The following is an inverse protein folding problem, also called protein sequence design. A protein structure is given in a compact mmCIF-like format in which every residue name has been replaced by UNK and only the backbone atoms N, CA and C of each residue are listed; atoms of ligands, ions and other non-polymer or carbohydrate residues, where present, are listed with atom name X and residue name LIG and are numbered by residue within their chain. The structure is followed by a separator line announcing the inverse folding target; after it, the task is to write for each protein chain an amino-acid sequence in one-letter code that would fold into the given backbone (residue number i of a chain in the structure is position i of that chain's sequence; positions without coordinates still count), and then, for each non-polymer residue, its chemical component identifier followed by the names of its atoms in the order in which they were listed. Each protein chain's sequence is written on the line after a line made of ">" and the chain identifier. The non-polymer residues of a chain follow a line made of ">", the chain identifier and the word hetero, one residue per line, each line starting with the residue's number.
data_IF_633614188812
#
_entry.id   IF_633614188812
#
_cell.length_a   1.000
_cell.length_b   1.000
_cell.length_c   1.000
_cell.angle_alpha   90.00
_cell.angle_beta   90.00
_cell.angle_gamma   90.00
#
_symmetry.space_group_name_H-M   'P 1'
#
loop_
_entity.id
_entity.type
_entity.pdbx_description
1 polymer ?
#
# COMPACT_ATOMS: atom_id res chain seq x y z
N UNK A 1 9.76 0.49 12.52
CA UNK A 1 10.77 -0.23 12.03
C UNK A 1 12.43 -0.09 12.04
N UNK A 2 13.05 -1.49 12.53
CA UNK A 2 14.01 -1.33 13.36
C UNK A 2 15.64 -1.60 12.38
N UNK A 3 15.31 -2.19 11.31
CA UNK A 3 15.70 -2.51 10.77
C UNK A 3 15.48 -2.22 9.02
N UNK A 4 16.93 -1.87 8.17
CA UNK A 4 16.47 -1.43 6.83
C UNK A 4 17.55 -1.80 6.00
N UNK A 5 17.23 -3.06 5.19
CA UNK A 5 18.09 -3.60 3.52
C UNK A 5 18.45 -2.73 2.55
N UNK A 6 19.67 -2.46 2.25
CA UNK A 6 19.75 -1.69 0.83
C UNK A 6 20.30 -2.02 -0.10
N UNK A 7 19.75 -2.91 -1.26
CA UNK A 7 20.83 -4.04 -2.16
C UNK A 7 21.73 -3.16 -2.97
N UNK A 8 22.48 -3.29 -3.48
CA UNK A 8 23.57 -2.77 -4.35
C UNK A 8 22.65 -2.18 -6.12
N UNK A 9 21.79 -3.28 -6.20
CA UNK A 9 20.95 -2.73 -7.17
C UNK A 9 19.90 -2.49 -7.03
N UNK A 10 19.14 -1.62 -5.62
CA UNK A 10 18.04 -1.32 -5.85
C UNK A 10 17.17 -0.94 -6.59
N UNK A 11 18.00 -0.25 -7.36
CA UNK A 11 17.30 0.85 -8.57
C UNK A 11 16.69 -0.06 -9.50
N UNK A 12 17.22 -1.30 -9.87
CA UNK A 12 16.82 -2.43 -10.66
C UNK A 12 16.59 -3.84 -10.15
N UNK A 13 16.23 -3.57 -8.96
CA UNK A 13 14.85 -4.71 -8.53
C UNK A 13 14.48 -5.14 -9.25
N UNK A 14 13.59 -4.33 -9.64
CA UNK A 14 11.79 -3.94 -10.59
C UNK A 14 12.47 -4.94 -11.91
N UNK A 15 13.29 -4.30 -12.49
CA UNK A 15 13.64 -5.16 -13.62
C UNK A 15 14.03 -6.18 -13.88
N UNK A 16 15.06 -6.78 -12.91
CA UNK A 16 15.65 -7.91 -12.75
C UNK A 16 14.42 -9.09 -12.05
N UNK A 17 13.37 -8.43 -10.93
CA UNK A 17 12.39 -9.11 -10.73
C UNK A 17 11.31 -9.53 -11.60
N UNK A 18 11.25 -8.74 -12.98
CA UNK A 18 10.46 -8.94 -14.04
C UNK A 18 11.22 -10.15 -15.04
N UNK A 19 12.04 -9.75 -15.28
CA UNK A 19 13.42 -11.24 -15.81
C UNK A 19 13.38 -12.29 -14.97
N UNK A 20 13.27 -12.42 -13.63
CA UNK A 20 12.92 -13.66 -12.96
C UNK A 20 11.49 -14.07 -12.75
N UNK A 21 10.65 -13.28 -12.71
CA UNK A 21 9.46 -13.78 -12.77
C UNK A 21 8.81 -15.22 -13.63
N UNK A 22 8.06 -16.08 -13.01
CA UNK A 22 7.39 -16.92 -14.32
C UNK A 22 6.44 -16.68 -14.83
N UNK A 23 6.08 -16.40 -16.04
CA UNK A 23 5.50 -16.29 -16.70
C UNK A 23 3.84 -17.27 -16.84
N UNK A 24 2.70 -16.64 -16.91
CA UNK A 24 1.88 -17.53 -16.60
C UNK A 24 0.63 -17.29 -17.02
N UNK A 25 0.03 -18.49 -17.35
CA UNK A 25 -1.20 -18.32 -18.39
C UNK A 25 -2.63 -18.92 -17.24
N UNK A 26 -3.24 -17.55 -16.51
CA UNK A 26 -4.42 -17.59 -16.03
C UNK A 26 -5.64 -17.54 -16.63
N UNK A 27 -6.53 -18.99 -16.68
CA UNK A 27 -8.09 -19.12 -16.99
C UNK A 27 -8.91 -19.39 -16.37
N UNK A 28 -10.17 -18.84 -16.21
CA UNK A 28 -11.56 -18.72 -15.26
C UNK A 28 -12.07 -19.39 -16.13
N UNK A 29 -13.40 -20.18 -15.78
CA UNK A 29 -14.71 -20.77 -16.62
C UNK A 29 -15.88 -21.03 -15.01
N UNK A 30 -16.42 -19.98 -15.49
CA UNK A 30 -17.95 -20.17 -14.33
C UNK A 30 -18.75 -21.42 -14.95
N UNK A 31 -18.74 -22.39 -13.34
CA UNK A 31 -19.47 -23.71 -13.73
C UNK A 31 -20.88 -24.09 -12.78
N UNK A 32 -21.12 -23.28 -11.84
CA UNK A 32 -22.50 -22.95 -11.40
C UNK A 32 -23.37 -24.30 -11.04
N UNK A 33 -22.65 -25.27 -10.26
CA UNK A 33 -22.96 -26.66 -10.36
C UNK A 33 -23.08 -26.40 -8.84
N UNK A 34 -24.27 -27.88 -7.95
CA UNK A 34 -23.90 -28.18 -6.62
C UNK A 34 -22.21 -28.85 -6.34
N UNK A 35 -21.87 -28.65 -5.48
CA UNK A 35 -20.82 -29.63 -4.85
C UNK A 35 -21.09 -30.62 -4.29
N UNK A 36 -21.62 -31.60 -5.16
CA UNK A 36 -21.43 -33.42 -5.43
C UNK A 36 -21.06 -34.14 -6.36
N UNK A 37 -20.84 -35.41 -6.26
CA UNK A 37 -19.89 -36.34 -6.66
C UNK A 37 -20.15 -35.76 -8.44
N UNK A 38 -20.84 -35.47 -8.77
CA UNK A 38 -21.38 -35.32 -10.23
C UNK A 38 -20.70 -33.91 -10.76
N UNK A 39 -20.33 -33.14 -10.23
CA UNK A 39 -19.72 -31.82 -10.31
C UNK A 39 -18.49 -32.32 -10.73
N UNK A 40 -17.42 -33.02 -9.98
CA UNK A 40 -16.44 -33.68 -10.42
C UNK A 40 -16.10 -33.93 -11.85
N UNK A 41 -16.97 -34.62 -12.49
CA UNK A 41 -17.31 -35.25 -13.96
C UNK A 41 -16.66 -33.52 -14.64
N UNK A 42 -18.00 -32.67 -14.70
CA UNK A 42 -18.19 -31.14 -15.04
C UNK A 42 -17.19 -30.66 -15.13
N UNK A 43 -16.17 -30.32 -14.07
CA UNK A 43 -15.27 -29.64 -13.68
C UNK A 43 -14.06 -30.43 -14.34
N UNK A 44 -13.54 -31.52 -14.21
CA UNK A 44 -12.32 -32.49 -14.83
C UNK A 44 -12.91 -31.87 -16.95
N UNK A 45 -14.00 -31.97 -17.14
CA UNK A 45 -14.08 -31.61 -18.72
C UNK A 45 -13.87 -30.30 -19.01
N UNK A 46 -13.92 -29.37 -17.90
CA UNK A 46 -13.63 -28.12 -18.15
C UNK A 46 -12.44 -27.14 -18.19
N UNK A 47 -11.69 -28.35 -17.14
CA UNK A 47 -10.07 -28.27 -16.62
C UNK A 47 -9.68 -28.42 -18.11
N UNK A 48 -9.87 -29.52 -18.91
CA UNK A 48 -9.06 -30.27 -19.89
C UNK A 48 -9.71 -29.12 -21.06
N UNK A 49 -10.22 -28.48 -21.26
CA UNK A 49 -10.88 -26.89 -22.12
C UNK A 49 -9.63 -25.82 -22.03
N UNK A 50 -9.51 -25.66 -20.21
CA UNK A 50 -8.75 -24.46 -19.67
C UNK A 50 -7.36 -24.98 -19.78
N UNK A 51 -6.88 -25.92 -19.43
CA UNK A 51 -5.22 -26.22 -20.24
C UNK A 51 -5.18 -26.02 -21.05
N UNK A 52 -5.41 -26.61 -22.42
CA UNK A 52 -5.35 -26.76 -23.65
C UNK A 52 -5.29 -25.77 -23.90
N UNK A 53 -6.18 -24.42 -23.61
CA UNK A 53 -6.01 -22.88 -23.94
C UNK A 53 -5.00 -22.13 -23.36
N UNK A 54 -4.82 -23.15 -21.65
CA UNK A 54 -3.29 -22.05 -21.54
C UNK A 54 -2.31 -22.75 -21.87
N UNK A 55 -1.83 -23.67 -21.86
CA UNK A 55 -0.69 -24.42 -22.70
C UNK A 55 -0.45 -23.80 -23.81
N UNK A 56 -1.52 -23.47 -24.86
CA UNK A 56 -1.31 -22.75 -26.09
C UNK A 56 -0.91 -21.96 -26.65
N UNK A 57 -1.44 -20.48 -25.57
CA UNK A 57 -0.86 -19.58 -24.99
C UNK A 57 1.13 -19.63 -24.49
N UNK A 58 0.86 -20.21 -23.64
CA UNK A 58 2.90 -20.32 -23.61
C UNK A 58 3.30 -20.96 -24.78
N UNK A 59 2.56 -22.08 -25.31
CA UNK A 59 3.29 -22.40 -26.70
C UNK A 59 3.39 -21.48 -27.64
N UNK A 60 2.20 -20.82 -27.87
CA UNK A 60 2.73 -19.68 -28.62
C UNK A 60 3.97 -18.51 -28.57
N UNK A 61 4.55 -18.58 -27.20
CA UNK A 61 5.53 -17.75 -26.24
C UNK A 61 6.64 -18.63 -26.37
N UNK A 62 6.59 -20.05 -27.11
CA UNK A 62 7.66 -20.77 -26.63
C UNK A 62 8.06 -21.25 -25.54
N UNK A 63 7.03 -20.99 -24.66
CA UNK A 63 7.38 -21.09 -23.31
C UNK A 63 6.40 -23.01 -22.81
N UNK A 64 6.70 -23.34 -22.16
CA UNK A 64 6.33 -24.70 -21.55
C UNK A 64 5.80 -24.80 -20.12
N UNK A 65 4.84 -25.08 -19.36
CA UNK A 65 4.44 -24.97 -18.07
C UNK A 65 4.87 -26.12 -17.54
N UNK A 66 5.60 -25.63 -16.10
CA UNK A 66 6.46 -26.33 -15.15
C UNK A 66 5.18 -26.53 -14.01
N UNK A 67 4.33 -25.99 -13.75
CA UNK A 67 3.66 -26.59 -12.52
C UNK A 67 2.14 -25.61 -12.65
N UNK A 68 0.75 -26.83 -12.38
CA UNK A 68 -0.21 -26.34 -12.54
C UNK A 68 -1.03 -25.90 -11.31
N UNK A 69 -1.44 -24.87 -10.81
CA UNK A 69 -2.24 -24.87 -9.54
C UNK A 69 -3.68 -24.64 -10.42
N UNK A 70 -5.17 -25.65 -10.04
CA UNK A 70 -6.11 -25.75 -10.15
C UNK A 70 -6.90 -25.27 -8.70
N UNK A 71 -8.23 -24.02 -8.57
CA UNK A 71 -8.83 -23.61 -7.55
C UNK A 71 -10.39 -23.73 -8.33
N UNK A 72 -11.11 -24.30 -6.93
CA UNK A 72 -12.68 -23.65 -7.17
C UNK A 72 -12.63 -22.79 -6.08
N UNK A 73 -14.03 -21.92 -7.06
CA UNK A 73 -14.56 -21.07 -6.09
C UNK A 73 -15.70 -21.58 -5.95
N UNK A 74 -15.83 -21.77 -4.45
CA UNK A 74 -16.91 -22.59 -3.31
C UNK A 74 -18.29 -21.19 -2.61
N UNK A 75 -18.70 -21.13 -2.92
CA UNK A 75 -20.04 -20.20 -1.88
C UNK A 75 -21.26 -21.55 -1.38
N UNK A 76 -21.57 -20.97 -0.16
CA UNK A 76 -23.17 -21.29 0.13
C UNK A 76 -24.06 -21.08 -0.76
N UNK A 77 -25.25 -21.91 -1.18
CA UNK A 77 -26.00 -22.10 -2.02
C UNK A 77 -27.20 -20.25 -1.47
N UNK A 78 -27.62 -19.30 -2.09
CA UNK A 78 -28.42 -18.35 -2.05
C UNK A 78 -27.46 -17.38 -1.25
N UNK A 79 -25.86 -17.53 -1.44
CA UNK A 79 -24.88 -16.56 -0.82
C UNK A 79 -24.38 -15.66 -2.20
N UNK A 80 -23.41 -14.52 -2.30
CA UNK A 80 -22.77 -14.15 -3.18
C UNK A 80 -21.53 -13.96 -3.25
N UNK A 81 -21.34 -14.83 -1.87
CA UNK A 81 -19.47 -14.40 -1.74
C UNK A 81 -18.92 -16.19 -2.13
N UNK A 82 -18.15 -16.32 -2.93
CA UNK A 82 -17.15 -17.32 -2.93
C UNK A 82 -15.91 -17.60 -2.53
N UNK A 83 -15.35 -18.52 -2.25
CA UNK A 83 -13.79 -18.35 -1.53
C UNK A 83 -12.69 -19.42 -2.46
N UNK A 84 -12.15 -18.92 -2.63
CA UNK A 84 -11.16 -20.02 -3.49
C UNK A 84 -10.66 -21.11 -2.55
N UNK A 85 -10.92 -22.39 -3.15
CA UNK A 85 -9.72 -23.52 -2.39
C UNK A 85 -9.43 -24.66 -3.27
N UNK A 86 -8.57 -25.24 -3.12
CA UNK A 86 -7.62 -26.45 -4.31
C UNK A 86 -8.42 -26.97 -4.73
N UNK A 87 -8.80 -27.52 -5.88
CA UNK A 87 -9.54 -28.62 -6.73
C UNK A 87 -9.43 -30.17 -6.01
N UNK A 88 -10.08 -30.81 -5.50
CA UNK A 88 -9.58 -32.28 -4.25
C UNK A 88 -11.19 -32.93 -4.71
N UNK A 89 -11.21 -33.76 -3.89
CA UNK A 89 -11.95 -34.37 -3.15
C UNK A 89 -13.37 -33.58 -3.15
N UNK A 90 -14.50 -34.02 -3.44
CA UNK A 90 -16.01 -33.34 -2.69
C UNK A 90 -15.22 -33.35 -1.11
N UNK A 91 -15.00 -34.01 -0.29
CA UNK A 91 -14.98 -33.83 1.49
C UNK A 91 -13.84 -33.11 1.39
N UNK A 92 -12.62 -33.00 0.77
CA UNK A 92 -11.46 -32.24 1.00
C UNK A 92 -11.69 -30.68 0.64
N UNK A 93 -12.55 -30.51 -0.52
CA UNK A 93 -12.75 -28.98 -0.75
C UNK A 93 -14.19 -28.30 -0.14
N UNK A 94 -15.02 -29.30 0.29
CA UNK A 94 -15.95 -29.14 1.49
C UNK A 94 -15.15 -28.72 2.97
N UNK A 95 -14.45 -29.35 3.21
CA UNK A 95 -13.87 -29.03 4.42
C UNK A 95 -12.56 -27.45 4.33
N UNK A 96 -12.56 -27.52 3.36
CA UNK A 96 -11.07 -26.32 2.76
C UNK A 96 -12.23 -25.19 2.80
N UNK A 97 -13.32 -25.50 2.25
CA UNK A 97 -14.17 -24.04 2.29
C UNK A 97 -15.11 -23.90 3.88
N UNK A 98 -15.04 -24.51 4.27
CA UNK A 98 -15.77 -24.04 5.83
C UNK A 98 -14.58 -23.94 6.69
N UNK A 99 -13.14 -24.18 6.12
CA UNK A 99 -11.84 -23.55 7.22
C UNK A 99 -11.88 -22.37 6.57
N UNK A 100 -11.71 -21.88 5.67
CA UNK A 100 -12.00 -20.45 4.74
C UNK A 100 -12.75 -19.55 5.41
N UNK A 101 -14.18 -20.43 5.05
CA UNK A 101 -15.37 -19.42 5.68
C UNK A 101 -15.30 -19.02 7.21
N UNK A 102 -15.05 -19.56 8.36
CA UNK A 102 -15.09 -20.14 9.69
C UNK A 102 -13.83 -18.75 10.02
N UNK A 103 -12.26 -18.75 9.35
CA UNK A 103 -11.48 -17.89 9.20
C UNK A 103 -12.11 -16.44 8.75
N UNK A 104 -12.42 -16.22 7.84
CA UNK A 104 -13.16 -15.35 7.58
C UNK A 104 -13.83 -14.83 7.81
N UNK A 105 -15.30 -15.51 8.12
CA UNK A 105 -16.53 -14.86 8.75
C UNK A 105 -16.78 -14.81 10.42
N UNK A 106 -15.83 -16.05 10.50
CA UNK A 106 -16.31 -16.32 11.63
C UNK A 106 -17.14 -17.65 12.88
N UNK A 107 -18.14 -18.05 11.17
CA UNK A 107 -18.99 -19.26 11.39
C UNK A 107 -18.68 -19.80 9.96
N UNK A 108 -20.04 -20.97 10.64
CA UNK A 108 -19.55 -22.34 9.63
C UNK A 108 -21.73 -22.55 9.61
N UNK A 109 -21.90 -22.75 8.80
CA UNK A 109 -23.75 -23.24 8.25
C UNK A 109 -23.36 -24.75 8.51
N UNK A 110 -24.32 -25.49 9.24
CA UNK A 110 -24.24 -26.94 9.47
C UNK A 110 -25.07 -27.55 8.53
N UNK A 111 -25.85 -27.10 8.08
CA UNK A 111 -26.44 -27.67 6.56
C UNK A 111 -26.95 -26.68 5.51
N UNK A 112 -25.69 -26.01 5.09
CA UNK A 112 -26.28 -25.58 3.95
C UNK A 112 -25.62 -25.92 2.38
N UNK A 113 -26.39 -26.14 1.58
CA UNK A 113 -25.69 -26.81 0.59
C UNK A 113 -24.62 -25.76 -0.24
N UNK A 114 -23.23 -25.72 -0.54
CA UNK A 114 -22.24 -25.66 -1.77
C UNK A 114 -22.51 -25.26 -2.97
N UNK A 115 -22.55 -24.22 -3.79
CA UNK A 115 -21.99 -24.44 -4.69
C UNK A 115 -21.05 -23.96 -5.83
N UNK A 116 -20.65 -24.70 -6.77
CA UNK A 116 -19.23 -24.48 -6.98
C UNK A 116 -19.62 -23.66 -8.27
N UNK A 117 -19.13 -22.44 -8.00
CA UNK A 117 -19.16 -21.07 -8.98
C UNK A 117 -18.51 -21.11 -9.85
N UNK A 118 -17.31 -21.11 -9.52
CA UNK A 118 -16.18 -20.71 -10.77
C UNK A 118 -15.01 -22.09 -10.45
N UNK A 119 -14.39 -22.02 -11.77
CA UNK A 119 -13.54 -22.98 -11.37
C UNK A 119 -12.13 -22.10 -12.56
N UNK A 120 -10.79 -21.85 -11.63
CA UNK A 120 -9.54 -21.13 -12.26
C UNK A 120 -8.32 -22.49 -12.03
N UNK A 121 -7.67 -21.66 -13.20
CA UNK A 121 -6.61 -22.55 -13.81
C UNK A 121 -5.29 -21.87 -13.75
N UNK A 122 -4.15 -22.08 -12.91
CA UNK A 122 -2.81 -21.20 -13.37
C UNK A 122 -2.16 -22.16 -14.35
N UNK A 123 -1.38 -21.67 -15.36
CA UNK A 123 -0.03 -22.63 -15.54
C UNK A 123 1.10 -21.88 -15.33
N UNK A 124 1.64 -22.19 -14.13
CA UNK A 124 3.03 -21.26 -14.61
C UNK A 124 4.29 -22.14 -14.91
N UNK A 125 5.04 -21.36 -15.77
CA UNK A 125 6.55 -21.71 -16.37
C UNK A 125 7.65 -22.19 -15.36
N UNK A 126 8.91 -22.56 -15.48
CA UNK A 126 9.52 -22.42 -14.29
C UNK A 126 10.41 -21.45 -14.09
N UNK A 127 10.95 -21.26 -12.84
CA UNK A 127 11.64 -20.04 -13.21
C UNK A 127 12.89 -20.53 -13.52
N UNK A 128 13.43 -19.24 -14.30
CA UNK A 128 14.65 -19.71 -14.80
C UNK A 128 15.47 -19.39 -13.72
N UNK A 129 16.27 -20.47 -13.90
CA UNK A 129 17.32 -21.47 -12.20
C UNK A 129 18.74 -20.96 -13.12
N UNK A 130 18.57 -19.07 -13.83
CA UNK A 130 20.01 -18.63 -14.14
C UNK A 130 20.14 -18.25 -12.65
N UNK A 131 20.90 -19.52 -11.46
CA UNK A 131 21.02 -18.63 -10.41
C UNK A 131 22.12 -17.41 -10.99
N UNK A 132 21.77 -16.90 -10.00
CA UNK A 132 22.92 -15.15 -10.20
C UNK A 132 23.85 -15.82 -9.34
N UNK A 133 25.39 -16.21 -10.37
CA UNK A 133 26.69 -16.45 -9.87
C UNK A 133 26.91 -15.57 -8.84
N UNK A 134 26.86 -16.15 -7.21
CA UNK A 134 27.14 -15.58 -6.15
C UNK A 134 28.81 -15.26 -6.09
N UNK A 135 29.50 -15.62 -7.25
CA UNK A 135 30.70 -14.85 -7.56
C UNK A 135 31.36 -13.94 -8.22
N UNK A 136 30.14 -13.29 -7.75
CA UNK A 136 30.60 -11.37 -8.16
C UNK A 136 31.02 -10.98 -6.68
N UNK A 137 31.77 -11.40 -6.64
CA UNK A 137 32.88 -11.68 -5.40
C UNK A 137 33.50 -10.10 -5.72
N UNK A 138 33.38 -9.37 -4.97
CA UNK A 138 34.04 -7.83 -4.84
C UNK A 138 35.43 -7.64 -5.73
N UNK A 139 34.62 -6.76 -7.08
CA UNK A 139 35.45 -6.27 -7.63
C UNK A 139 35.27 -4.92 -7.36
N UNK A 140 34.97 -4.57 -5.85
CA UNK A 140 34.33 -3.27 -5.63
C UNK A 140 36.09 -2.72 -5.49
N UNK A 141 36.23 -1.61 -6.69
CA UNK A 141 37.28 -0.46 -6.38
C UNK A 141 37.15 0.05 -4.84
N UNK A 142 37.72 -0.31 -4.04
CA UNK A 142 38.36 -0.02 -2.57
C UNK A 142 38.86 1.49 -3.46
N UNK A 143 37.58 2.73 -3.12
CA UNK A 143 38.75 3.86 -3.00
C UNK A 143 38.94 4.42 -2.11
N UNK A 144 40.28 4.60 -1.67
CA UNK A 144 40.91 5.53 -0.67
C UNK A 144 40.49 6.77 -0.46
N UNK A 145 38.89 6.84 0.03
CA UNK A 145 38.65 8.23 0.63
C UNK A 145 38.44 8.12 1.43
N UNK A 146 38.40 9.22 2.00
CA UNK A 146 38.05 9.33 3.69
C UNK A 146 36.91 10.33 3.63
N UNK A 147 35.94 10.31 4.65
CA UNK A 147 34.82 11.18 4.75
C UNK A 147 35.13 12.51 4.88
N UNK A 148 34.09 13.24 4.29
CA UNK A 148 34.03 14.32 4.29
C UNK A 148 33.32 15.49 5.18
N UNK A 149 33.63 16.48 6.09
CA UNK A 149 32.34 16.61 7.04
C UNK A 149 31.37 17.47 6.03
N UNK A 150 29.80 17.30 6.41
CA UNK A 150 28.86 18.00 5.88
C UNK A 150 27.73 18.12 6.88
N UNK A 151 26.63 18.74 6.61
CA UNK A 151 25.39 19.04 7.72
C UNK A 151 24.21 18.10 6.77
N UNK A 152 23.77 17.72 7.48
CA UNK A 152 22.41 16.78 7.81
C UNK A 152 20.96 17.88 8.43
N UNK A 153 20.29 18.28 7.68
CA UNK A 153 19.31 18.56 8.44
C UNK A 153 17.93 17.62 8.34
N UNK A 154 17.41 17.45 9.85
CA UNK A 154 16.73 16.51 10.17
C UNK A 154 15.83 16.67 11.64
N UNK A 155 14.93 16.75 11.60
CA UNK A 155 13.71 16.91 13.26
C UNK A 155 13.65 18.17 13.21
N UNK A 156 13.73 19.52 11.88
CA UNK A 156 14.47 21.01 12.56
C UNK A 156 15.51 21.53 12.70
N UNK A 157 16.48 20.63 13.01
CA UNK A 157 17.33 21.25 12.94
C UNK A 157 18.81 20.99 12.31
N UNK A 158 19.73 21.45 12.06
CA UNK A 158 21.24 20.96 11.28
C UNK A 158 22.16 20.27 12.17
N UNK A 159 22.18 19.21 11.91
CA UNK A 159 23.44 18.14 12.27
C UNK A 159 24.58 17.97 11.79
N UNK A 160 26.00 17.93 12.42
CA UNK A 160 26.94 18.02 11.54
C UNK A 160 27.42 16.17 11.43
N UNK A 161 27.44 15.81 9.59
CA UNK A 161 27.46 14.92 9.36
C UNK A 161 28.36 14.41 8.91
N UNK A 162 28.71 13.78 8.74
CA UNK A 162 30.02 12.45 7.60
C UNK A 162 29.34 12.02 6.21
N UNK A 163 29.81 12.41 5.32
CA UNK A 163 29.80 12.34 3.72
C UNK A 163 30.48 10.91 3.39
N UNK A 164 29.88 9.75 2.91
CA UNK A 164 31.09 8.57 2.58
C UNK A 164 30.47 8.41 1.33
N UNK A 165 31.85 8.02 0.39
CA UNK A 165 31.29 7.84 -0.84
C UNK A 165 31.35 5.53 -0.51
N UNK A 166 30.47 5.59 -1.47
CA UNK A 166 30.11 4.42 -1.29
C UNK A 166 31.07 3.50 -1.50
N UNK A 167 31.71 3.28 -1.86
CA UNK A 167 33.29 2.55 -1.89
C UNK A 167 34.75 2.73 -1.35
N UNK A 168 34.23 3.74 -0.25
CA UNK A 168 34.90 3.47 0.81
C UNK A 168 34.39 2.99 2.13
N UNK A 169 33.50 2.75 2.05
CA UNK A 169 32.71 1.36 3.07
C UNK A 169 33.40 0.63 3.02
N UNK A 170 34.05 -0.07 4.41
CA UNK A 170 34.77 -1.19 4.60
C UNK A 170 33.24 -2.38 5.03
N UNK A 171 33.75 -3.78 4.80
CA UNK A 171 33.05 -4.57 5.16
C UNK A 171 32.78 -4.94 6.75
N UNK A 172 31.70 -4.57 7.20
CA UNK A 172 31.37 -5.38 8.62
C UNK A 172 32.03 -4.30 9.67
N UNK A 173 32.07 -3.22 9.13
CA UNK A 173 32.48 -1.44 9.82
C UNK A 173 31.31 -0.92 10.28
N UNK A 174 30.74 -0.37 11.07
CA UNK A 174 29.40 0.10 11.22
C UNK A 174 29.95 1.64 11.52
N UNK A 175 29.18 2.67 10.72
CA UNK A 175 28.80 4.19 10.48
C UNK A 175 27.97 4.72 11.42
N UNK A 176 28.12 5.40 12.43
CA UNK A 176 26.98 5.38 13.68
C UNK A 176 26.68 7.02 12.54
N UNK A 177 24.94 7.07 12.43
CA UNK A 177 25.20 8.40 12.46
C UNK A 177 24.84 9.45 12.92
N UNK A 178 24.53 10.91 12.69
CA UNK A 178 24.07 11.09 11.19
C UNK A 178 25.28 10.78 10.62
N UNK A 179 24.82 10.15 9.00
CA UNK A 179 25.72 10.48 8.21
C UNK A 179 24.95 9.96 7.21
N UNK A 180 26.10 10.37 5.81
CA UNK A 180 25.21 10.44 4.60
C UNK A 180 26.27 9.66 3.39
N UNK A 181 25.39 8.76 2.55
CA UNK A 181 26.60 7.82 1.97
C UNK A 181 25.56 8.18 0.27
N UNK A 182 27.00 8.56 -0.17
CA UNK A 182 27.19 8.99 -1.68
C UNK A 182 27.11 7.64 -2.52
N UNK A 183 26.16 6.94 -3.79
CA UNK A 183 26.24 6.41 -4.98
C UNK A 183 25.97 6.77 -5.61
N UNK A 184 26.35 6.53 -7.15
CA UNK A 184 26.31 6.58 -8.29
C UNK A 184 24.93 7.56 -9.08
N UNK A 185 23.33 7.01 -8.34
CA UNK A 185 22.11 7.05 -8.43
C UNK A 185 21.43 7.29 -7.16
N UNK A 186 22.15 7.25 -6.16
CA UNK A 186 21.42 7.35 -4.76
C UNK A 186 22.24 7.93 -3.67
N UNK A 187 21.40 8.65 -2.96
CA UNK A 187 22.10 8.76 -1.74
C UNK A 187 21.44 8.12 -0.40
N UNK A 188 21.98 7.92 0.48
CA UNK A 188 21.49 6.86 1.73
C UNK A 188 21.64 8.09 2.72
N UNK A 189 20.90 8.20 3.83
CA UNK A 189 20.67 8.81 4.79
C UNK A 189 20.76 8.05 6.60
N UNK A 190 21.76 8.39 6.99
CA UNK A 190 21.81 7.20 7.90
C UNK A 190 21.84 8.52 9.65
N UNK A 191 20.32 8.06 9.82
CA UNK A 191 19.67 9.18 10.98
C UNK A 191 20.91 8.85 12.09
N UNK A 192 20.81 10.35 13.53
CA UNK A 192 20.71 9.91 14.56
C UNK A 192 20.27 8.77 15.09
N UNK A 193 20.77 7.85 16.17
CA UNK A 193 20.02 6.79 16.44
C UNK A 193 20.24 5.51 15.62
N UNK A 194 20.35 5.53 14.55
CA UNK A 194 20.93 4.64 13.63
C UNK A 194 22.50 4.16 12.96
N UNK A 195 22.92 2.89 12.92
CA UNK A 195 24.52 2.74 12.06
C UNK A 195 23.96 1.64 10.93
N UNK A 196 25.01 1.82 10.13
CA UNK A 196 24.87 1.55 8.85
C UNK A 196 25.84 0.45 8.76
N UNK A 197 26.16 -1.03 8.47
CA UNK A 197 26.86 -2.16 8.19
C UNK A 197 26.95 -1.97 6.38
N UNK A 198 28.08 -2.42 5.66
CA UNK A 198 28.09 -2.94 4.57
C UNK A 198 28.85 -4.50 4.80
N UNK A 199 27.81 -5.27 4.03
CA UNK A 199 27.94 -6.87 4.14
C UNK A 199 28.79 -6.84 3.31
N UNK A 200 29.30 -8.68 3.49
CA UNK A 200 30.18 -9.12 2.86
C UNK A 200 29.42 -9.38 1.28
N UNK A 201 28.20 -9.18 1.26
CA UNK A 201 27.57 -9.27 -0.21
C UNK A 201 27.11 -7.88 -0.88
N UNK A 202 28.04 -6.88 -0.21
CA UNK A 202 27.88 -5.65 -0.55
C UNK A 202 26.16 -4.67 -0.67
N UNK A 203 25.63 -5.59 0.14
CA UNK A 203 24.17 -4.62 0.98
C UNK A 203 24.72 -3.63 2.22
N UNK A 204 24.24 -2.59 2.17
CA UNK A 204 23.79 -2.03 3.34
C UNK A 204 22.71 -2.62 4.33
N UNK A 205 23.23 -2.75 5.31
CA UNK A 205 22.05 -2.87 6.41
C UNK A 205 22.58 -1.82 7.67
N UNK A 206 21.17 -1.08 7.01
CA UNK A 206 21.28 -0.09 8.41
C UNK A 206 19.91 -0.67 9.94
N UNK A 207 20.89 -0.45 10.68
CA UNK A 207 19.82 -0.82 12.06
C UNK A 207 19.47 0.13 13.63
N UNK A 208 18.51 0.11 13.72
CA UNK A 208 18.42 1.43 14.86
C UNK A 208 19.69 0.96 16.02
N UNK A 209 21.01 1.72 16.71
CA UNK A 209 21.58 1.66 17.39
C UNK A 209 21.23 2.05 18.74
N UNK A 210 20.03 3.02 18.73
CA UNK A 210 19.71 3.34 20.06
C UNK A 210 18.04 2.83 20.24
N UNK A 211 18.19 2.49 21.20
CA UNK A 211 16.23 2.15 21.35
C UNK A 211 15.42 2.90 21.39
N UNK A 212 14.19 2.89 21.16
CA UNK A 212 13.07 3.60 20.76
C UNK A 212 12.40 3.99 22.14
N UNK A 213 12.43 5.12 22.71
CA UNK A 213 11.73 5.20 24.03
C UNK A 213 10.14 4.97 23.74
N UNK A 214 10.13 3.73 24.80
CA UNK A 214 8.42 3.43 24.77
C UNK A 214 8.02 4.42 24.93
N UNK A 215 6.70 5.85 24.26
CA UNK A 215 5.72 6.31 24.72
C UNK A 215 5.42 5.84 26.10
N UNK A 216 5.18 6.23 27.34
CA UNK A 216 4.26 5.73 27.81
C UNK A 216 2.97 6.53 28.00
N UNK A 217 1.99 6.04 27.69
CA UNK A 217 1.05 6.66 27.58
C UNK A 217 0.25 7.15 29.05
N UNK A 218 0.82 8.32 29.22
CA UNK A 218 -0.12 9.32 30.49
C UNK A 218 -1.66 9.58 30.12
N UNK A 219 -2.96 8.86 30.71
CA UNK A 219 -3.97 8.91 30.67
C UNK A 219 -5.00 7.74 30.44
N UNK A 220 -4.85 6.72 31.10
CA UNK A 220 -5.77 5.97 31.26
C UNK A 220 -5.24 5.52 32.93
N UNK A 221 -6.25 5.58 33.29
CA UNK A 221 -7.31 5.71 34.54
C UNK A 221 -6.26 4.47 35.66
N UNK A 222 -6.17 3.34 34.97
CA UNK A 222 -5.74 2.19 35.68
C UNK A 222 -4.79 1.61 35.72
N UNK A 223 -3.36 1.88 34.71
CA UNK A 223 -2.05 1.49 34.87
C UNK A 223 -1.10 2.26 34.09
N UNK A 224 -1.45 2.65 33.49
CA UNK A 224 -0.11 2.95 32.16
C UNK A 224 0.43 1.92 31.54
N UNK A 225 0.12 0.89 31.31
CA UNK A 225 0.61 -0.58 30.18
C UNK A 225 -1.04 -0.41 29.41
N UNK A 226 -0.58 -1.06 28.63
CA UNK A 226 -1.60 -1.35 27.52
C UNK A 226 -2.09 -3.16 28.24
N UNK A 227 -2.94 -3.28 27.87
CA UNK A 227 -3.74 -4.79 28.26
C UNK A 227 -3.46 -5.34 27.10
N UNK A 228 -2.85 -6.51 26.41
CA UNK A 228 -2.37 -7.58 25.33
C UNK A 228 -3.62 -7.46 24.59
N UNK A 229 -4.54 -8.07 25.15
CA UNK A 229 -5.78 -8.25 24.82
C UNK A 229 -6.55 -7.36 23.76
N UNK A 230 -6.85 -6.00 24.43
CA UNK A 230 -7.31 -5.00 23.97
C UNK A 230 -6.39 -4.58 22.96
N UNK A 231 -4.88 -4.14 23.22
CA UNK A 231 -4.23 -3.87 22.20
C UNK A 231 -3.95 -4.80 20.55
N UNK A 232 -4.36 -5.62 20.92
CA UNK A 232 -4.20 -6.67 19.42
C UNK A 232 -5.99 -6.51 19.09
N UNK A 233 -7.08 -6.25 19.77
CA UNK A 233 -8.37 -5.55 19.79
C UNK A 233 -8.04 -4.45 18.79
N UNK A 234 -7.71 -3.62 19.01
CA UNK A 234 -7.72 -2.28 18.52
C UNK A 234 -7.12 -2.26 17.29
N UNK A 235 -5.69 -2.84 17.24
CA UNK A 235 -4.53 -3.00 16.70
C UNK A 235 -5.73 -3.56 14.86
N UNK A 236 -6.33 -4.67 15.62
CA UNK A 236 -6.73 -5.38 14.75
C UNK A 236 -8.39 -4.41 13.77
N UNK A 237 -8.81 -3.96 14.90
CA UNK A 237 -9.87 -2.62 14.34
C UNK A 237 -9.72 -1.64 13.47
N UNK A 238 -7.94 -1.07 13.92
CA UNK A 238 -7.87 -0.09 12.93
C UNK A 238 -7.39 -0.52 11.79
N UNK A 239 -6.72 -1.79 11.54
CA UNK A 239 -6.73 -2.22 9.94
C UNK A 239 -7.59 -2.64 9.64
N UNK A 240 -8.99 -3.18 10.26
CA UNK A 240 -10.31 -3.44 9.76
C UNK A 240 -10.87 -2.17 8.53
N UNK A 241 -10.94 -1.27 9.68
CA UNK A 241 -11.46 0.20 8.76
C UNK A 241 -10.50 0.67 8.09
N UNK A 242 -9.09 0.49 7.84
CA UNK A 242 -8.61 0.59 6.38
C UNK A 242 -8.48 -0.14 5.33
N UNK A 243 -9.06 -1.24 5.73
CA UNK A 243 -9.31 -2.25 4.61
C UNK A 243 -10.82 -2.43 4.05
N UNK A 244 -11.74 -1.71 4.90
CA UNK A 244 -13.06 -1.38 4.93
C UNK A 244 -13.02 0.14 3.88
N UNK A 245 -12.75 0.98 3.94
CA UNK A 245 -11.75 1.88 2.81
C UNK A 245 -11.67 1.72 1.75
N UNK A 246 -10.85 0.87 2.02
CA UNK A 246 -10.23 0.40 0.86
C UNK A 246 -11.25 -0.61 -0.31
N UNK A 247 -11.98 -1.40 0.24
CA UNK A 247 -13.16 -2.04 -0.31
C UNK A 247 -14.12 -1.14 -1.17
N UNK A 248 -14.40 0.16 -0.04
CA UNK A 248 -15.21 1.11 -0.92
C UNK A 248 -14.63 1.75 -1.76
N UNK A 249 -13.45 2.43 -1.89
CA UNK A 249 -12.20 2.88 -2.94
C UNK A 249 -12.14 1.85 -4.40
N UNK A 250 -12.04 0.59 -4.23
CA UNK A 250 -12.49 -0.41 -5.40
C UNK A 250 -13.49 -0.65 -6.31
N UNK A 251 -14.53 -0.50 -5.19
CA UNK A 251 -16.14 -0.68 -5.53
C UNK A 251 -16.71 0.55 -6.11
N UNK A 252 -16.55 1.83 -5.80
CA UNK A 252 -16.84 2.86 -6.45
C UNK A 252 -16.25 4.24 -7.25
N UNK A 253 -14.85 3.53 -7.31
CA UNK A 253 -13.68 3.80 -8.47
C UNK A 253 -13.88 3.45 -10.19
N UNK A 254 -13.80 4.79 -10.65
CA UNK A 254 -14.11 4.50 -11.97
C UNK A 254 -12.97 4.48 -13.16
N UNK A 255 -11.45 4.04 -12.67
CA UNK A 255 -10.66 4.06 -13.47
C UNK A 255 -9.78 2.43 -12.99
N UNK A 256 -9.42 2.24 -14.44
CA UNK A 256 -9.14 0.83 -14.31
C UNK A 256 -7.72 0.22 -13.19
N UNK A 257 -6.99 1.77 -13.27
CA UNK A 257 -5.80 1.26 -12.03
C UNK A 257 -6.33 1.39 -10.72
N UNK A 258 -7.24 1.79 -10.09
CA UNK A 258 -7.89 2.02 -8.95
C UNK A 258 -8.94 0.54 -9.06
N UNK A 259 -9.95 0.40 -9.32
CA UNK A 259 -10.68 -0.94 -9.67
C UNK A 259 -10.48 -1.95 -10.14
N UNK A 260 -9.19 -2.14 -10.63
CA UNK A 260 -8.74 -3.78 -11.44
C UNK A 260 -7.18 -3.71 -10.78
N UNK A 261 -6.05 -3.24 -10.82
CA UNK A 261 -4.72 -3.06 -10.40
C UNK A 261 -4.69 -3.15 -8.95
N UNK A 262 -6.17 -2.46 -8.27
CA UNK A 262 -5.86 -2.29 -7.07
C UNK A 262 -4.44 -1.29 -6.49
N UNK A 263 -4.31 -0.32 -7.84
CA UNK A 263 -3.49 0.67 -7.09
C UNK A 263 -3.71 1.82 -6.44
N UNK A 264 -4.23 1.39 -5.17
CA UNK A 264 -4.45 2.07 -4.28
C UNK A 264 -4.16 2.17 -3.02
N UNK A 265 -4.08 2.74 -1.53
CA UNK A 265 -3.99 2.71 -0.28
C UNK A 265 -4.55 3.36 0.61
N UNK A 266 -5.34 3.13 1.60
CA UNK A 266 -6.04 3.60 2.30
C UNK A 266 -5.52 3.62 4.13
N UNK A 267 -5.57 4.66 4.72
CA UNK A 267 -4.90 4.58 5.92
C UNK A 267 -5.40 5.73 6.91
N UNK A 268 -5.50 5.40 8.39
CA UNK A 268 -5.82 5.89 9.18
C UNK A 268 -4.40 7.08 10.25
N UNK A 269 -4.91 8.23 10.17
CA UNK A 269 -3.63 9.25 11.23
C UNK A 269 -4.47 9.62 12.20
N UNK A 270 -3.20 9.91 13.41
CA UNK A 270 -3.88 10.47 14.34
C UNK A 270 -3.39 12.18 14.18
N UNK A 271 -4.37 13.40 15.20
CA UNK A 271 -3.71 14.28 15.36
C UNK A 271 -2.53 14.80 14.67
N UNK A 272 -1.64 14.09 14.79
CA UNK A 272 -0.27 14.85 14.27
C UNK A 272 0.05 14.07 13.02
N UNK A 273 -0.76 13.34 12.17
CA UNK A 273 -0.60 13.13 10.98
C UNK A 273 0.36 12.04 11.13
N UNK A 274 0.50 10.95 12.16
CA UNK A 274 1.20 9.79 12.89
C UNK A 274 0.56 8.68 12.23
N UNK A 275 1.03 8.11 11.41
CA UNK A 275 0.27 6.57 10.90
C UNK A 275 -0.05 5.80 12.04
N UNK A 276 -1.48 5.05 12.25
CA UNK A 276 -2.22 4.24 13.07
C UNK A 276 -2.52 3.15 12.19
N UNK A 277 -2.71 2.98 11.24
CA UNK A 277 -3.15 1.77 10.69
C UNK A 277 -3.42 1.98 9.24
N UNK A 278 -2.90 0.79 8.39
CA UNK A 278 -2.84 0.84 6.62
C UNK A 278 -3.69 -0.62 6.48
N UNK A 279 -4.40 -0.51 5.16
CA UNK A 279 -4.70 -1.70 4.86
C UNK A 279 -3.27 -2.49 3.97
N UNK A 280 -3.16 -3.66 3.84
CA UNK A 280 -2.17 -4.60 2.65
C UNK A 280 -2.28 -4.23 1.41
N UNK A 281 -2.49 -3.08 0.87
CA UNK A 281 -2.32 -2.13 -0.40
C UNK A 281 -0.75 -2.08 -0.84
N UNK A 282 -0.60 -0.94 -1.56
CA UNK A 282 0.44 -0.59 -2.56
C UNK A 282 1.47 -0.27 -0.93
N UNK A 283 2.80 -0.98 -0.86
CA UNK A 283 3.37 -0.80 -0.26
C UNK A 283 4.47 0.45 -0.26
N UNK A 284 4.66 0.96 -1.52
CA UNK A 284 5.33 1.90 -1.48
C UNK A 284 4.48 3.62 -1.23
N UNK A 285 3.41 3.54 -1.23
CA UNK A 285 2.31 4.58 -1.27
C UNK A 285 2.21 5.12 0.46
N UNK A 286 2.93 4.06 1.24
CA UNK A 286 3.12 3.82 2.70
C UNK A 286 3.84 5.13 3.09
N UNK A 287 4.78 5.12 2.98
CA UNK A 287 6.51 5.83 3.32
C UNK A 287 5.87 7.48 3.20
N UNK A 288 5.02 7.99 2.21
CA UNK A 288 4.75 9.10 1.99
C UNK A 288 3.15 9.76 1.99
N UNK A 289 2.66 8.77 2.57
CA UNK A 289 0.80 9.21 3.03
C UNK A 289 0.90 10.64 4.06
N UNK A 290 2.24 9.46 5.56
CA UNK A 290 1.92 10.77 6.17
C UNK A 290 2.56 11.90 5.91
N UNK A 291 3.42 12.24 5.33
CA UNK A 291 3.82 13.45 4.83
C UNK A 291 3.07 14.35 3.75
N UNK A 292 1.97 13.46 3.13
CA UNK A 292 0.69 14.13 2.78
C UNK A 292 -0.22 15.07 3.47
N UNK A 293 -0.52 13.78 4.47
CA UNK A 293 -1.32 14.35 5.77
C UNK A 293 -0.43 15.30 6.44
N UNK A 294 0.28 15.51 6.44
CA UNK A 294 1.21 16.83 7.14
C UNK A 294 1.33 18.13 6.09
N UNK A 295 1.49 18.29 5.36
CA UNK A 295 1.41 19.26 4.32
C UNK A 295 0.15 19.69 3.66
N UNK A 296 -1.34 19.22 4.14
CA UNK A 296 -2.68 19.67 4.52
C UNK A 296 -2.78 20.25 5.58
N UNK A 297 -2.26 19.61 6.70
CA UNK A 297 -1.94 20.32 8.19
C UNK A 297 -1.59 21.55 8.07
N UNK A 298 -0.41 21.39 7.41
CA UNK A 298 0.71 23.22 7.35
C UNK A 298 0.01 24.05 6.64
N UNK A 299 -0.89 23.53 5.53
CA UNK A 299 -1.28 24.66 4.68
C UNK A 299 -2.50 25.50 5.58
N UNK A 300 -3.02 24.14 6.34
CA UNK A 300 -4.77 25.01 6.44
C UNK A 300 -5.02 24.48 7.92
N UNK A 301 -4.34 23.98 8.81
CA UNK A 301 -4.34 23.93 9.63
C UNK A 301 -5.41 24.43 10.91
N UNK A 302 -5.22 25.89 11.04
CA UNK A 302 -6.06 26.78 11.72
C UNK A 302 -7.49 27.00 11.64
N UNK A 303 -7.48 26.69 9.80
CA UNK A 303 -8.74 26.81 9.03
C UNK A 303 -9.49 25.94 8.41
N UNK A 304 -9.10 24.62 8.92
CA UNK A 304 -9.47 23.00 8.63
C UNK A 304 -11.21 23.30 9.43
N UNK A 305 -12.23 23.01 9.00
CA UNK A 305 -13.66 22.77 9.33
C UNK A 305 -14.27 21.10 9.50
N UNK A 306 -14.96 20.75 10.07
CA UNK A 306 -15.74 19.62 9.78
C UNK A 306 -16.19 19.71 8.52
N UNK A 307 -16.00 18.58 7.62
CA UNK A 307 -16.83 18.71 6.42
C UNK A 307 -15.79 18.89 5.10
N UNK A 308 -14.58 19.66 5.59
CA UNK A 308 -13.89 20.04 4.30
C UNK A 308 -12.96 18.73 4.34
N UNK A 309 -12.32 18.26 3.01
CA UNK A 309 -11.55 17.58 2.58
C UNK A 309 -10.53 18.27 1.40
N UNK A 310 -9.29 17.70 1.29
CA UNK A 310 -8.28 18.06 0.48
C UNK A 310 -7.55 17.07 -0.29
N UNK A 311 -7.07 17.74 -1.58
CA UNK A 311 -6.39 16.88 -2.47
C UNK A 311 -4.90 17.20 -2.64
N UNK A 312 -3.84 16.44 -2.77
CA UNK A 312 -2.55 16.77 -2.77
C UNK A 312 -1.97 15.63 -3.36
N UNK A 313 -0.91 16.04 -4.51
CA UNK A 313 -0.04 15.01 -5.41
C UNK A 313 1.54 15.51 -5.55
N UNK A 314 1.66 17.37 -4.47
CA UNK A 314 2.43 17.63 -5.13
C UNK A 314 3.80 17.23 -4.45
N UNK A 315 4.84 16.26 -5.58
CA UNK A 315 6.11 15.88 -4.46
C UNK A 315 7.03 16.52 -3.78
N UNK A 316 6.77 17.69 -3.48
CA UNK A 316 7.72 18.31 -3.11
C UNK A 316 6.51 19.14 -1.10
N UNK A 317 5.45 18.62 -1.59
CA UNK A 317 4.24 19.06 -0.54
C UNK A 317 3.71 17.77 -0.16
N UNK A 318 4.59 16.52 0.25
CA UNK A 318 3.43 15.36 0.76
C UNK A 318 3.14 14.23 -0.44
N UNK A 319 3.40 14.74 -1.64
CA UNK A 319 3.21 14.11 -2.90
C UNK A 319 4.39 12.95 -3.15
N UNK A 320 3.69 12.20 -4.06
CA UNK A 320 4.94 10.95 -4.40
C UNK A 320 5.23 11.58 -5.96
N UNK A 321 4.36 10.92 -7.16
CA UNK A 321 4.37 11.79 -8.41
C UNK A 321 2.94 12.12 -8.62
N UNK A 322 2.61 12.62 -9.61
CA UNK A 322 1.64 13.47 -9.91
C UNK A 322 0.39 12.27 -10.47
N UNK A 323 0.48 11.29 -10.95
CA UNK A 323 -0.84 10.69 -10.76
C UNK A 323 -1.28 10.06 -9.60
N UNK A 324 -0.24 9.85 -8.81
CA UNK A 324 -0.47 9.44 -6.67
C UNK A 324 -1.27 10.53 -6.26
N UNK A 325 -2.80 10.70 -6.51
CA UNK A 325 -3.44 11.43 -5.89
C UNK A 325 -3.64 11.09 -5.00
N UNK A 326 -3.71 12.18 -3.74
CA UNK A 326 -3.89 11.49 -2.14
C UNK A 326 -5.46 12.58 -1.90
N UNK A 327 -6.38 12.04 -1.24
CA UNK A 327 -7.29 12.24 -0.96
C UNK A 327 -7.26 12.07 0.73
N UNK A 328 -7.14 13.37 1.51
CA UNK A 328 -7.09 13.84 3.14
C UNK A 328 -8.35 14.13 3.65
N UNK A 329 -8.83 13.74 4.55
CA UNK A 329 -10.24 14.29 5.49
C UNK A 329 -10.13 14.48 6.56
N UNK A 330 -10.03 15.30 7.23
CA UNK A 330 -10.11 15.41 8.71
C UNK A 330 -11.01 14.83 9.42
N UNK A 331 -10.71 14.14 10.35
CA UNK A 331 -12.05 13.50 11.51
C UNK A 331 -11.91 14.24 12.30
N UNK A 332 -13.46 15.25 13.06
CA UNK A 332 -13.62 16.11 14.19
C UNK A 332 -14.25 14.67 15.26
N UNK A 333 -13.88 14.93 16.08
CA UNK A 333 -14.75 14.52 17.53
C UNK A 333 -15.43 15.15 18.55
N UNK A 334 -16.53 15.11 18.90
CA UNK A 334 -17.29 15.51 20.59
C UNK A 334 -17.11 17.33 19.96
N UNK A 335 -17.15 17.59 19.06
CA UNK A 335 -17.36 19.24 18.77
C UNK A 335 -16.23 20.21 18.99
N UNK A 336 -14.95 19.12 18.96
CA UNK A 336 -13.56 19.52 19.15
C UNK A 336 -13.22 20.66 17.94
N UNK A 337 -12.69 21.71 18.07
CA UNK A 337 -11.51 22.61 17.25
C UNK A 337 -11.05 22.33 16.36
N UNK A 338 -9.86 21.42 16.58
CA UNK A 338 -9.53 20.83 15.57
C UNK A 338 -9.22 18.79 15.51
N UNK A 339 -9.26 18.80 14.17
CA UNK A 339 -9.18 17.26 13.95
C UNK A 339 -8.54 16.48 15.13
N UNK A 340 -9.47 15.28 15.09
CA UNK A 340 -8.43 14.17 15.95
C UNK A 340 -7.85 13.27 15.47
N UNK A 341 -8.28 13.00 14.06
CA UNK A 341 -7.72 12.17 13.18
C UNK A 341 -8.34 12.82 11.97
N UNK A 342 -7.60 11.62 10.90
CA UNK A 342 -7.35 11.79 9.78
C UNK A 342 -7.42 10.49 9.11
N UNK A 343 -8.51 10.82 7.65
CA UNK A 343 -8.41 9.42 6.60
C UNK A 343 -8.04 10.44 5.74
N UNK A 344 -7.00 9.24 5.25
CA UNK A 344 -6.39 9.71 3.83
C UNK A 344 -6.43 8.33 2.78
N UNK A 345 -6.63 8.49 1.71
CA UNK A 345 -7.24 7.37 -0.29
C UNK A 345 -5.57 7.85 -0.55
N UNK A 346 -5.45 7.03 -1.43
CA UNK A 346 -4.11 7.60 -2.21
C UNK A 346 -4.99 6.32 -3.21
N UNK A 347 -5.13 7.22 -4.45
CA UNK A 347 -5.30 6.44 -6.12
C UNK A 347 -4.31 6.62 -7.03
N UNK A 348 -3.71 5.73 -7.88
CA UNK A 348 -2.75 5.91 -8.88
C UNK A 348 -3.82 6.26 -9.84
N UNK A 349 -4.18 7.25 -10.56
CA UNK A 349 -4.68 7.94 -11.76
C UNK A 349 -4.61 7.81 -12.68
N UNK A 350 -5.49 7.28 -13.75
CA UNK A 350 -4.92 7.05 -15.17
C UNK A 350 -4.36 7.64 -16.08
N UNK A 351 -4.54 8.81 -15.60
CA UNK A 351 -4.22 10.03 -16.44
C UNK A 351 -4.29 11.20 -15.40
N UNK A 352 -3.06 12.41 -15.66
CA UNK A 352 -3.85 13.63 -14.79
C UNK A 352 -3.41 14.90 -15.69
N UNK A 353 -3.27 14.53 -16.60
CA UNK A 353 -2.80 15.96 -17.75
C UNK A 353 -1.15 15.19 -17.86
N UNK A 354 -0.36 16.24 -18.58
CA UNK A 354 0.84 16.26 -18.79
C UNK A 354 0.88 16.15 -20.43
N UNK A 355 2.05 15.80 -20.66
CA UNK A 355 2.46 15.69 -22.23
C UNK A 355 2.20 14.44 -22.73
N UNK A 356 2.22 13.24 -21.93
CA UNK A 356 2.49 12.48 -22.14
C UNK A 356 1.44 11.44 -21.80
N UNK A 357 0.58 10.60 -22.64
CA UNK A 357 -0.76 9.84 -21.80
C UNK A 357 -0.28 8.80 -20.59
N UNK A 358 -1.12 8.96 -19.31
CA UNK A 358 -0.53 8.48 -17.89
C UNK A 358 0.28 9.18 -17.34
N UNK A 359 0.01 10.42 -17.45
CA UNK A 359 1.08 11.40 -17.14
C UNK A 359 2.64 11.28 -16.53
N UNK A 360 2.98 10.09 -17.03
CA UNK A 360 5.22 10.22 -16.43
C UNK A 360 5.67 9.85 -17.50
N UNK A 361 6.14 10.98 -18.24
CA UNK A 361 6.68 11.41 -19.03
C UNK A 361 8.49 10.86 -18.58
N UNK A 362 8.99 10.40 -19.83
CA UNK A 362 10.45 10.55 -19.56
C UNK A 362 11.33 11.12 -19.70
N UNK A 363 11.44 12.58 -20.11
CA UNK A 363 11.90 13.67 -20.84
C UNK A 363 11.25 14.68 -20.24
N UNK A 364 10.31 15.39 -19.71
CA UNK A 364 9.76 16.28 -19.04
C UNK A 364 11.15 17.03 -18.26
N UNK A 365 10.79 18.88 -18.49
CA UNK A 365 11.70 19.73 -18.07
C UNK A 365 11.25 20.19 -17.03
N UNK A 366 9.53 20.36 -16.69
CA UNK A 366 9.36 21.42 -16.06
C UNK A 366 7.96 20.26 -15.75
N UNK A 367 7.21 20.58 -14.35
CA UNK A 367 6.21 20.48 -13.50
C UNK A 367 5.05 20.41 -13.88
N UNK A 368 4.68 21.11 -14.97
CA UNK A 368 3.51 21.14 -16.19
C UNK A 368 3.39 20.21 -17.12
N UNK A 369 4.73 19.98 -17.83
CA UNK A 369 4.79 18.72 -18.59
C UNK A 369 4.63 17.48 -17.78
N UNK A 370 4.33 17.43 -16.78
CA UNK A 370 3.94 15.90 -16.11
C UNK A 370 2.54 15.99 -15.73
N UNK A 371 2.30 16.72 -15.11
CA UNK A 371 0.97 16.77 -15.10
C UNK A 371 0.14 17.67 -14.62
N UNK A 372 -0.96 17.78 -13.57
CA UNK A 372 -1.87 18.36 -12.60
C UNK A 372 -1.56 18.27 -11.46
N UNK A 373 -1.36 19.58 -10.68
CA UNK A 373 -0.53 19.97 -9.93
C UNK A 373 -1.55 19.91 -8.61
N UNK A 374 -2.11 19.23 -7.50
CA UNK A 374 -2.32 20.09 -6.51
C UNK A 374 -1.59 19.90 -5.12
N UNK A 375 -1.76 20.72 -4.49
CA UNK A 375 -1.11 21.44 -3.31
C UNK A 375 -1.55 21.82 -1.80
N UNK A 376 -2.26 20.73 -1.61
CA UNK A 376 -3.39 20.51 -0.36
C UNK A 376 -4.61 21.16 -1.12
N UNK A 377 -5.21 20.97 -2.09
CA UNK A 377 -6.12 21.98 -2.71
C UNK A 377 -7.88 21.42 -1.77
N UNK A 378 -8.46 22.38 -1.53
CA UNK A 378 -9.48 22.21 -1.07
C UNK A 378 -10.66 21.72 -1.59
N UNK A 379 -11.19 20.42 -2.36
CA UNK A 379 -12.02 19.41 -2.91
C UNK A 379 -13.39 20.15 -2.33
N UNK A 380 -13.91 20.01 -1.20
CA UNK A 380 -15.01 20.26 0.02
C UNK A 380 -14.49 21.33 1.30
N UNK A 381 -15.53 21.61 0.90
CA UNK A 381 -15.83 22.60 1.82
C UNK A 381 -17.55 23.03 2.80
N UNK A 382 -16.92 22.76 3.75
CA UNK A 382 -18.04 22.64 4.81
C UNK A 382 -19.45 21.49 4.43
N UNK A 383 -18.60 20.38 3.76
CA UNK A 383 -19.13 19.23 3.04
C UNK A 383 -19.85 19.68 2.25
N UNK A 384 -19.72 20.27 1.36
CA UNK A 384 -20.09 20.54 -0.17
C UNK A 384 -18.92 20.77 -0.90
N UNK A 385 -19.18 19.64 -1.90
CA UNK A 385 -17.59 19.02 -3.27
C UNK A 385 -17.97 19.76 -4.16
N UNK A 386 -16.67 20.70 -4.52
CA UNK A 386 -16.72 21.91 -5.43
C UNK A 386 -16.36 21.36 -6.82
N UNK A 387 -17.19 20.26 -7.39
CA UNK A 387 -16.69 20.16 -8.67
C UNK A 387 -16.51 20.88 -9.77
N UNK A 388 -17.49 21.97 -9.71
CA UNK A 388 -16.97 22.92 -10.53
C UNK A 388 -15.46 23.70 -10.82
N UNK A 389 -15.14 24.24 -9.65
CA UNK A 389 -13.26 23.85 -9.36
C UNK A 389 -12.51 22.98 -9.90
N UNK A 390 -12.94 22.11 -9.01
CA UNK A 390 -12.08 20.91 -9.56
C UNK A 390 -11.80 20.50 -11.30
N UNK A 391 -13.16 20.88 -11.34
CA UNK A 391 -12.43 20.27 -13.35
C UNK A 391 -12.26 21.58 -13.96
N UNK A 392 -12.48 22.46 -13.72
CA UNK A 392 -11.62 23.72 -13.72
C UNK A 392 -10.36 23.38 -13.93
N UNK A 393 -9.41 23.08 -12.45
CA UNK A 393 -8.56 22.95 -12.60
C UNK A 393 -7.83 21.22 -13.14
N UNK A 394 -8.57 20.28 -13.51
CA UNK A 394 -8.37 19.23 -14.23
C UNK A 394 -8.45 19.73 -16.13
N UNK A 395 -9.06 21.11 -16.16
CA UNK A 395 -9.02 21.03 -18.23
C UNK A 395 -8.62 22.81 -18.33
N UNK A 396 -7.79 23.27 -17.19
CA UNK A 396 -6.96 24.48 -17.57
C UNK A 396 -5.50 24.03 -17.89
N UNK A 397 -4.57 24.62 -18.20
CA UNK A 397 -3.46 24.95 -18.44
C UNK A 397 -3.23 24.45 -19.90
N UNK A 398 -1.71 24.37 -20.75
CA UNK A 398 -1.22 23.91 -21.14
C UNK A 398 -1.22 22.49 -21.68
N UNK A 399 -1.29 21.84 -20.63
CA UNK A 399 -1.48 20.20 -20.85
C UNK A 399 -2.47 19.52 -20.20
N UNK A 400 -4.01 19.62 -20.44
CA UNK A 400 -4.96 19.18 -19.17
C UNK A 400 -5.11 17.65 -19.11
N UNK A 401 -5.53 17.35 -17.84
CA UNK A 401 -6.52 15.66 -18.00
C UNK A 401 -7.45 15.53 -19.29
N UNK A 402 -6.97 14.39 -20.27
CA UNK A 402 -7.43 13.90 -20.76
C UNK A 402 -8.48 13.34 -20.60
N UNK A 403 -9.33 12.62 -19.56
CA UNK A 403 -10.47 12.23 -18.71
C UNK A 403 -10.88 12.94 -17.69
N UNK A 404 -10.96 14.02 -17.53
CA UNK A 404 -10.98 15.12 -16.37
C UNK A 404 -12.38 14.47 -15.20
N UNK A 405 -13.62 13.55 -16.60
CA UNK A 405 -14.54 13.07 -15.76
C UNK A 405 -14.33 12.00 -15.07
N UNK A 406 -13.37 11.52 -14.94
CA UNK A 406 -12.83 10.24 -14.72
C UNK A 406 -11.66 10.16 -13.12
N UNK A 407 -11.33 11.83 -13.34
CA UNK A 407 -10.33 11.74 -12.20
C UNK A 407 -11.71 12.34 -11.38
N UNK A 408 -12.68 13.04 -11.62
CA UNK A 408 -13.77 13.77 -10.79
C UNK A 408 -14.28 12.65 -10.27
N UNK A 409 -14.65 11.56 -11.02
CA UNK A 409 -15.17 10.34 -10.03
C UNK A 409 -14.28 9.50 -9.16
N UNK A 410 -13.36 9.16 -9.77
CA UNK A 410 -11.92 8.51 -8.50
C UNK A 410 -11.59 9.76 -7.50
N UNK A 411 -11.89 10.92 -7.68
CA UNK A 411 -11.46 11.72 -6.04
C UNK A 411 -12.77 11.55 -5.44
N UNK A 412 -13.59 11.41 -6.13
CA UNK A 412 -15.02 11.03 -5.13
C UNK A 412 -15.21 9.63 -4.47
N UNK A 413 -14.55 8.74 -5.05
CA UNK A 413 -14.47 7.28 -4.53
C UNK A 413 -13.79 7.38 -3.62
N UNK A 414 -12.08 8.23 -3.42
CA UNK A 414 -11.84 8.46 -2.17
C UNK A 414 -11.84 8.92 -1.35
N UNK A 415 -12.89 10.01 -1.70
CA UNK A 415 -14.27 10.54 -0.63
C UNK A 415 -14.99 9.83 -0.02
N UNK A 416 -15.45 9.10 -0.29
CA UNK A 416 -16.24 8.29 -0.10
C UNK A 416 -15.85 6.78 1.27
N UNK A 417 -14.64 6.38 0.00
CA UNK A 417 -13.54 5.42 1.46
C UNK A 417 -12.88 6.29 2.33
N UNK A 418 -12.46 7.54 2.99
CA UNK A 418 -12.33 8.19 3.87
C UNK A 418 -13.42 8.63 4.35
N UNK A 419 -14.90 9.22 3.89
CA UNK A 419 -15.96 8.55 5.16
C UNK A 419 -16.25 7.93 5.58
N UNK A 420 -16.11 6.78 4.93
CA UNK A 420 -16.01 5.20 5.45
C UNK A 420 -15.28 4.94 6.70
N UNK A 421 -13.65 5.55 6.39
CA UNK A 421 -13.26 5.09 7.57
C UNK A 421 -13.62 6.10 8.69
N UNK A 422 -13.68 7.77 8.22
CA UNK A 422 -13.92 8.73 9.32
C UNK A 422 -15.46 8.08 11.15
N UNK A 423 -16.07 7.61 9.69
CA UNK A 423 -17.77 6.83 10.62
C UNK A 423 -17.43 5.66 11.36
N UNK A 424 -16.39 5.13 10.65
CA UNK A 424 -16.07 3.90 11.45
C UNK A 424 -15.47 4.11 12.75
N UNK A 425 -14.16 5.21 12.62
CA UNK A 425 -13.58 5.84 14.30
C UNK A 425 -15.02 6.11 15.03
N UNK A 426 -15.58 7.28 14.54
CA UNK A 426 -16.94 7.74 15.22
C UNK A 426 -17.62 6.62 16.15
N UNK A 427 -17.74 5.38 14.99
CA UNK A 427 -18.63 4.43 15.94
C UNK A 427 -17.87 3.59 17.12
N UNK A 428 -16.72 3.31 16.73
CA UNK A 428 -15.64 3.14 17.71
C UNK A 428 -15.63 3.56 18.81
N UNK A 429 -15.40 5.41 18.93
CA UNK A 429 -15.10 6.40 19.38
C UNK A 429 -16.40 6.30 20.54
N UNK A 430 -18.19 5.90 20.30
CA UNK A 430 -19.10 6.20 20.60
C UNK A 430 -19.30 4.81 21.88
N UNK A 431 -18.43 3.34 20.68
CA UNK A 431 -18.84 2.06 21.77
C UNK A 431 -17.43 2.12 22.79
N UNK A 432 -16.32 2.11 22.77
CA UNK A 432 -15.19 2.20 23.58
C UNK A 432 -14.54 3.64 24.66
N UNK A 433 -15.28 4.55 24.13
CA UNK A 433 -14.89 6.15 24.74
C UNK A 433 -13.88 6.31 24.15
N UNK A 434 -13.41 7.74 23.81
CA UNK A 434 -12.62 8.49 23.60
C UNK A 434 -11.05 8.43 24.01
N UNK A 435 -11.29 8.42 25.59
CA UNK A 435 -10.23 8.44 26.09
C UNK A 435 -9.35 6.77 26.15
N UNK A 436 -9.91 6.45 25.74
CA UNK A 436 -9.61 4.42 26.03
C UNK A 436 -9.18 4.47 24.23
N UNK A 437 -9.93 5.33 23.29
CA UNK A 437 -9.16 4.47 21.85
C UNK A 437 -8.20 5.43 21.80
N UNK A 438 -8.04 6.66 22.42
CA UNK A 438 -6.59 7.37 22.26
C UNK A 438 -5.75 7.11 22.90
N UNK A 439 -5.58 6.66 23.79
CA UNK A 439 -4.83 5.78 24.77
C UNK A 439 -4.16 4.17 23.76
N UNK A 440 -5.26 3.53 23.09
CA UNK A 440 -4.80 2.55 22.15
C UNK A 440 -4.23 2.69 21.18
N UNK A 441 -4.52 4.07 20.13
CA UNK A 441 -3.96 4.70 19.21
C UNK A 441 -2.81 4.95 19.87
N UNK A 442 -1.51 5.58 20.45
CA UNK A 442 -0.50 5.41 20.94
C UNK A 442 -0.47 4.27 21.24
N UNK A 443 -0.44 3.12 21.90
CA UNK A 443 0.10 1.95 22.16
C UNK A 443 0.11 1.51 20.95
N UNK A 444 -1.16 1.18 19.48
CA UNK A 444 -0.80 0.52 18.25
C UNK A 444 0.70 1.39 17.98
N UNK A 445 0.73 2.96 17.79
CA UNK A 445 1.82 2.88 16.76
C UNK A 445 3.01 3.01 17.70
N UNK A 446 3.05 2.60 19.27
CA UNK A 446 4.47 2.34 19.75
C UNK A 446 5.27 0.82 19.74
N UNK A 447 4.31 -0.20 19.05
CA UNK A 447 3.86 -2.14 18.77
C UNK A 447 4.82 -2.09 17.60
#
# INVERSE_FOLDING_TARGET
>A
MDIVLIHPMSGLLSAWGIDKAAVRALREDAVEVPLDEDCLAVIAKRLDKLRASAETELAAQGLVSATRKTEVLIRYDGSDTSLPVPFDTIQTMRGAFETAHQQQFGFVYDNRDMIVEALTLECVTAESENAVSTNSAKQGRHVEAKPENDRLFINGSWLEAQRWPRGALETDRPIIGPAIICETHATIIVPPDWQLVCSARDDLVLTRHVARQKRVATGTAHTGTADPVLLEVFNARFMAIAEQMGVTLEKTASSVNIKERLDFSCALFDANGGLIANAPHMPVHLGSMGASVQAVRDAHGPDMREGDAYVVNAPYAGGTHLPDVTLVLPVFMDGAATPRFFTAARGHHADIGGISPGSMPSFSSTIEEEGILFRAFRVRRDGIFDEAELMARLTEGPHPARIPTQNCADILAQLAACETGAQNIRTMYAEFGGDTVNAYVGFVQDN
#
